data_IF_916968878809
#
_entry.id   IF_916968878809
#
_cell.length_a   1.000
_cell.length_b   1.000
_cell.length_c   1.000
_cell.angle_alpha   90.00
_cell.angle_beta   90.00
_cell.angle_gamma   90.00
#
_symmetry.space_group_name_H-M   'P 1'
#
loop_
_entity.id
_entity.type
_entity.pdbx_description
1 polymer ?
#
# COMPACT_ATOMS: atom_id res chain seq x y z
N UNK A 1 24.10 -66.88 49.15
CA UNK A 1 24.70 -66.01 47.72
C UNK A 1 23.51 -64.77 47.60
N UNK A 2 24.63 -64.06 47.11
CA UNK A 2 23.74 -62.68 46.80
C UNK A 2 23.56 -62.23 45.67
N UNK A 3 22.12 -62.26 45.28
CA UNK A 3 21.88 -61.22 43.87
C UNK A 3 21.72 -59.97 43.86
N UNK A 4 22.24 -59.49 42.92
CA UNK A 4 22.55 -57.61 42.87
C UNK A 4 22.06 -57.40 41.84
N UNK A 5 20.38 -56.90 42.50
CA UNK A 5 19.49 -55.92 40.88
C UNK A 5 20.28 -54.81 40.88
N UNK A 6 20.47 -54.77 39.14
CA UNK A 6 21.01 -53.42 38.98
C UNK A 6 19.44 -52.39 38.36
N UNK A 7 19.24 -51.75 39.37
CA UNK A 7 18.56 -50.59 38.45
C UNK A 7 19.02 -49.74 37.72
N UNK A 8 18.31 -49.96 36.32
CA UNK A 8 18.31 -49.36 35.19
C UNK A 8 17.40 -48.06 35.24
N UNK A 9 18.24 -46.78 35.56
CA UNK A 9 17.54 -45.60 35.73
C UNK A 9 17.09 -45.20 33.69
N UNK A 10 15.97 -45.65 34.03
CA UNK A 10 15.45 -44.86 32.01
C UNK A 10 15.31 -43.28 31.86
N UNK A 11 15.95 -42.59 32.15
CA UNK A 11 15.95 -41.54 31.81
C UNK A 11 15.75 -40.95 30.31
N UNK A 12 14.29 -40.51 30.35
CA UNK A 12 13.59 -40.89 28.71
C UNK A 12 14.06 -38.94 28.79
N UNK A 13 14.61 -38.72 27.39
CA UNK A 13 15.02 -37.50 27.06
C UNK A 13 13.37 -37.04 26.02
N UNK A 14 12.97 -36.60 26.86
CA UNK A 14 11.65 -35.93 25.40
C UNK A 14 12.20 -34.95 25.01
N UNK A 15 12.36 -34.82 23.93
CA UNK A 15 12.88 -34.25 22.91
C UNK A 15 11.57 -33.11 22.47
N UNK A 16 11.70 -32.47 22.80
CA UNK A 16 9.98 -31.44 22.78
C UNK A 16 10.31 -30.74 21.05
N UNK A 17 9.52 -31.72 20.01
CA UNK A 17 9.60 -31.17 19.00
C UNK A 17 8.67 -29.88 19.08
N UNK A 18 9.39 -28.48 18.79
CA UNK A 18 8.97 -27.22 18.85
C UNK A 18 8.74 -27.21 17.10
N UNK A 19 7.43 -27.58 16.91
CA UNK A 19 6.81 -27.38 15.56
C UNK A 19 6.66 -25.54 15.67
N UNK A 20 7.24 -25.44 15.00
CA UNK A 20 7.51 -23.59 14.11
C UNK A 20 6.50 -23.60 13.48
N UNK A 21 5.19 -23.50 13.69
CA UNK A 21 3.99 -23.31 12.65
C UNK A 21 4.82 -21.97 11.96
N UNK A 22 5.28 -22.55 10.97
CA UNK A 22 4.87 -22.13 9.48
C UNK A 22 3.37 -20.86 9.37
N UNK A 23 3.38 -19.78 10.10
CA UNK A 23 2.49 -19.34 9.42
C UNK A 23 2.03 -19.47 7.85
N UNK A 24 1.08 -19.93 7.65
CA UNK A 24 0.81 -20.48 6.25
C UNK A 24 0.63 -18.65 5.69
N UNK A 25 1.50 -18.23 5.13
CA UNK A 25 1.55 -17.07 3.99
C UNK A 25 0.50 -17.71 2.77
N UNK A 26 -0.34 -16.43 2.77
CA UNK A 26 -1.56 -16.57 2.01
C UNK A 26 -0.71 -17.26 0.81
N UNK A 27 -1.01 -18.67 0.06
CA UNK A 27 -0.30 -19.23 -0.88
C UNK A 27 -0.89 -18.42 -1.63
N UNK A 28 -0.23 -18.17 -3.08
CA UNK A 28 -0.53 -16.74 -4.19
C UNK A 28 -0.58 -18.22 -5.25
N UNK A 29 -2.11 -18.28 -5.13
CA UNK A 29 -2.89 -19.39 -6.54
C UNK A 29 -2.47 -18.40 -7.66
N UNK A 30 -1.59 -18.71 -8.66
CA UNK A 30 -0.85 -18.15 -9.69
C UNK A 30 -2.44 -18.95 -10.76
N UNK A 31 -3.34 -19.47 -10.35
CA UNK A 31 -4.31 -19.93 -11.57
C UNK A 31 -5.26 -18.80 -11.38
N UNK A 32 -5.54 -17.59 -10.31
CA UNK A 32 -6.78 -17.61 -10.20
C UNK A 32 -6.49 -16.21 -10.94
N UNK A 33 -7.11 -15.12 -11.31
CA UNK A 33 -7.36 -13.85 -11.66
C UNK A 33 -7.50 -13.09 -10.26
N UNK A 34 -6.58 -12.11 -10.21
CA UNK A 34 -6.56 -11.38 -9.07
C UNK A 34 -6.56 -9.46 -9.61
N UNK A 35 -7.07 -9.01 -9.26
CA UNK A 35 -7.47 -7.54 -9.07
C UNK A 35 -6.01 -7.17 -7.85
N UNK A 36 -5.10 -6.07 -8.40
CA UNK A 36 -4.31 -5.07 -7.63
C UNK A 36 -4.04 -3.83 -8.39
N UNK A 37 -4.02 -2.99 -7.39
CA UNK A 37 -3.10 -1.66 -7.68
C UNK A 37 -2.12 -1.29 -8.27
N UNK A 38 -1.60 -0.67 -9.86
CA UNK A 38 -1.09 -0.75 -10.56
C UNK A 38 0.29 -0.20 -10.00
N UNK A 39 1.53 0.07 -9.94
CA UNK A 39 2.77 0.27 -9.34
C UNK A 39 2.94 -0.31 -7.81
N UNK A 40 2.12 -1.61 -7.22
CA UNK A 40 2.56 -1.62 -6.37
C UNK A 40 2.82 -2.98 -5.96
N UNK A 41 3.80 -3.27 -7.38
CA UNK A 41 4.02 -5.33 -6.80
C UNK A 41 5.18 -4.96 -6.45
N UNK A 42 6.09 -4.16 -6.25
CA UNK A 42 7.26 -3.90 -5.49
C UNK A 42 7.58 -3.15 -3.99
N UNK A 43 6.57 -2.06 -3.70
CA UNK A 43 6.08 -1.22 -2.67
C UNK A 43 5.24 -0.88 -2.94
N UNK A 44 4.40 -0.51 -1.94
CA UNK A 44 2.86 0.52 -2.12
C UNK A 44 3.08 1.80 -2.08
N UNK A 45 4.52 2.96 -1.77
CA UNK A 45 4.24 3.78 -1.85
C UNK A 45 5.23 4.66 -2.70
N UNK A 46 4.72 5.03 -3.55
CA UNK A 46 4.98 5.94 -5.26
C UNK A 46 5.12 7.35 -4.07
N UNK A 47 6.21 8.14 -4.92
CA UNK A 47 5.93 9.34 -5.08
C UNK A 47 5.56 10.56 -6.21
N UNK A 48 4.71 11.19 -5.41
CA UNK A 48 3.23 11.85 -6.54
C UNK A 48 4.58 13.62 -6.13
N UNK A 49 4.91 14.42 -7.48
CA UNK A 49 5.78 15.52 -7.32
C UNK A 49 4.28 16.31 -7.56
N UNK A 50 4.44 17.34 -6.36
CA UNK A 50 3.12 18.93 -6.86
C UNK A 50 4.42 19.91 -6.97
N UNK A 51 4.71 20.42 -8.41
CA UNK A 51 5.00 21.53 -8.83
C UNK A 51 4.02 22.91 -8.16
N UNK A 52 2.56 22.70 -9.18
CA UNK A 52 1.66 23.53 -8.85
C UNK A 52 0.66 23.10 -8.21
N UNK A 53 -0.61 23.75 -7.68
CA UNK A 53 -1.77 23.23 -7.54
C UNK A 53 -2.81 23.73 -8.32
N UNK A 54 -4.11 23.16 -8.76
CA UNK A 54 -3.87 21.34 -8.73
C UNK A 54 -3.01 20.71 -9.43
N UNK A 55 -2.77 19.79 -8.85
CA UNK A 55 -2.32 18.69 -9.36
C UNK A 55 -2.49 17.59 -9.47
N UNK A 56 -2.35 16.62 -10.39
CA UNK A 56 -3.37 15.07 -10.22
C UNK A 56 -2.21 13.91 -10.83
N UNK A 57 -2.51 12.59 -9.99
CA UNK A 57 -2.25 11.73 -10.11
C UNK A 57 -3.06 10.64 -10.77
N UNK A 58 -3.02 9.76 -11.59
CA UNK A 58 -3.65 9.04 -12.12
C UNK A 58 -3.29 7.50 -11.01
N UNK A 59 -4.49 6.92 -10.67
CA UNK A 59 -4.52 5.87 -10.54
C UNK A 59 -5.28 4.64 -11.33
N UNK A 60 -4.43 3.20 -11.15
CA UNK A 60 -5.49 2.21 -12.18
C UNK A 60 -5.52 1.02 -11.49
N UNK A 61 -6.36 0.19 -11.46
CA UNK A 61 -6.17 -1.48 -11.34
C UNK A 61 -6.02 -2.09 -12.22
N UNK A 62 -4.15 -3.15 -12.05
CA UNK A 62 -4.40 -4.35 -12.93
C UNK A 62 -5.10 -5.33 -12.08
N UNK A 63 -5.37 -6.51 -13.47
CA UNK A 63 -5.47 -7.89 -13.20
C UNK A 63 -4.20 -8.95 -13.46
N UNK A 64 -3.90 -9.76 -13.01
CA UNK A 64 -2.57 -10.90 -13.38
C UNK A 64 -3.39 -11.26 -14.66
N UNK A 65 -4.75 -11.58 -15.49
CA UNK A 65 -4.48 -11.84 -16.75
C UNK A 65 -5.39 -11.02 -17.32
N UNK A 66 -5.99 -10.58 -18.57
CA UNK A 66 -7.28 -10.08 -19.30
C UNK A 66 -8.76 -10.71 -18.37
N UNK A 67 -9.52 -9.85 -18.30
CA UNK A 67 -10.72 -10.08 -18.13
C UNK A 67 -11.72 -10.46 -19.35
N UNK A 68 -12.39 -11.78 -18.87
CA UNK A 68 -13.63 -12.31 -20.02
C UNK A 68 -14.66 -11.18 -19.89
N UNK A 69 -15.09 -9.93 -19.19
CA UNK A 69 -16.53 -9.07 -19.76
C UNK A 69 -15.70 -8.12 -18.50
N UNK A 70 -16.50 -6.88 -18.47
CA UNK A 70 -16.60 -5.67 -17.49
C UNK A 70 -16.08 -6.17 -16.35
N UNK A 71 -15.22 -5.40 -15.55
CA UNK A 71 -15.11 -5.35 -14.10
C UNK A 71 -15.12 -4.05 -13.51
N UNK A 72 -16.14 -3.69 -12.63
CA UNK A 72 -16.18 -2.81 -11.58
C UNK A 72 -14.90 -2.65 -10.94
N UNK A 73 -14.63 -1.67 -10.52
CA UNK A 73 -13.87 -1.35 -9.48
C UNK A 73 -13.89 0.24 -9.01
N UNK A 74 -13.63 0.36 -7.86
CA UNK A 74 -14.23 0.97 -6.63
C UNK A 74 -12.76 1.25 -6.07
N UNK A 75 -12.29 2.86 -5.63
CA UNK A 75 -11.56 3.28 -5.04
C UNK A 75 -11.94 4.15 -4.37
N UNK A 76 -11.23 4.18 -2.98
CA UNK A 76 -11.35 5.34 -2.19
C UNK A 76 -10.29 5.74 -1.50
N UNK A 77 -10.17 7.14 -1.08
CA UNK A 77 -8.96 7.81 0.13
C UNK A 77 -9.14 7.37 1.35
N UNK A 78 -8.87 6.70 1.81
CA UNK A 78 -8.40 5.71 3.76
C UNK A 78 -7.83 6.63 4.04
N UNK A 79 -7.47 7.73 5.18
CA UNK A 79 -6.62 7.69 5.82
C UNK A 79 -6.16 7.18 7.46
N UNK A 80 -6.85 6.71 7.55
CA UNK A 80 -6.65 5.65 8.93
C UNK A 80 -5.57 4.49 8.31
N UNK A 81 -5.41 4.48 6.94
CA UNK A 81 -4.33 3.29 6.57
C UNK A 81 -3.10 3.88 6.63
N UNK A 82 -2.81 5.08 7.30
CA UNK A 82 -1.53 5.82 7.40
C UNK A 82 -0.91 5.53 8.39
N UNK A 83 -1.35 5.28 9.99
CA UNK A 83 -1.11 4.94 11.16
C UNK A 83 -0.74 3.80 11.45
N UNK A 84 -1.39 2.54 10.65
CA UNK A 84 -1.12 1.40 10.31
C UNK A 84 0.10 0.73 9.77
N UNK A 85 0.34 1.60 8.47
CA UNK A 85 1.21 1.77 7.58
C UNK A 85 2.50 1.95 8.41
N UNK A 86 2.28 3.44 9.10
CA UNK A 86 3.59 3.88 9.81
C UNK A 86 4.02 2.81 11.04
N UNK A 87 3.24 2.37 11.46
CA UNK A 87 3.49 0.83 12.52
C UNK A 87 3.92 -0.09 12.25
N UNK A 88 3.19 -0.43 11.15
CA UNK A 88 4.02 -2.01 10.13
C UNK A 88 5.59 -1.65 10.13
N UNK A 89 5.52 -0.57 9.30
CA UNK A 89 6.99 -0.06 8.61
C UNK A 89 8.18 1.12 9.51
N UNK A 90 7.79 1.22 10.27
CA UNK A 90 8.63 2.48 11.15
C UNK A 90 8.45 3.62 10.44
N UNK A 91 7.49 4.44 10.06
CA UNK A 91 7.92 5.37 8.98
C UNK A 91 7.17 6.75 9.55
N UNK A 92 7.24 7.65 9.30
CA UNK A 92 6.70 8.53 10.05
C UNK A 92 5.81 9.82 8.87
N UNK A 93 4.85 9.22 8.63
CA UNK A 93 4.16 9.77 7.24
C UNK A 93 2.93 10.51 7.86
N UNK A 94 2.22 11.53 7.43
CA UNK A 94 1.37 12.00 7.87
C UNK A 94 0.17 11.92 6.64
N UNK A 95 -1.12 11.56 7.25
CA UNK A 95 -2.54 11.88 6.13
C UNK A 95 -2.23 12.76 5.36
N UNK A 96 -3.22 13.29 4.25
CA UNK A 96 -2.96 14.52 4.12
C UNK A 96 -4.45 14.88 4.82
N UNK A 97 -4.51 16.55 4.60
CA UNK A 97 -5.28 17.10 5.59
C UNK A 97 -6.91 17.04 4.64
N UNK A 98 -8.05 17.03 5.23
CA UNK A 98 -9.35 16.97 4.59
C UNK A 98 -9.23 18.31 3.52
N UNK A 99 -10.09 18.35 2.74
CA UNK A 99 -10.11 19.47 1.12
C UNK A 99 -8.81 19.49 0.78
N UNK A 100 -7.63 18.94 1.54
CA UNK A 100 -6.47 19.53 0.15
C UNK A 100 -6.34 18.31 -0.42
N UNK A 101 -7.20 17.27 -0.88
CA UNK A 101 -6.89 16.14 -1.82
C UNK A 101 -8.83 15.79 -2.15
N UNK A 102 -9.12 15.70 -3.62
CA UNK A 102 -9.66 15.10 -4.29
C UNK A 102 -9.93 13.76 -5.16
N UNK A 103 -10.49 12.85 -4.64
CA UNK A 103 -10.74 11.52 -6.05
C UNK A 103 -11.48 11.72 -6.77
N UNK A 104 -11.23 11.80 -7.94
CA UNK A 104 -12.14 11.97 -9.13
C UNK A 104 -12.31 10.50 -10.12
N UNK A 105 -13.52 10.00 -10.88
CA UNK A 105 -13.80 9.26 -11.22
C UNK A 105 -13.34 7.73 -10.91
N UNK A 106 -13.68 7.46 -9.00
CA UNK A 106 -13.35 6.79 -8.47
C UNK A 106 -14.03 5.24 -9.12
N UNK A 107 -15.14 5.05 -9.15
CA UNK A 107 -15.42 4.29 -10.36
C UNK A 107 -15.02 3.76 -11.52
N UNK A 108 -13.91 3.18 -11.38
CA UNK A 108 -13.18 2.38 -12.67
C UNK A 108 -13.87 0.94 -13.48
N UNK A 109 -13.80 1.17 -14.44
CA UNK A 109 -14.24 -0.08 -15.46
C UNK A 109 -12.86 -0.79 -16.00
N UNK A 110 -12.48 -2.25 -15.75
CA UNK A 110 -11.55 -2.82 -16.66
C UNK A 110 -12.13 -3.64 -17.93
N UNK A 111 -12.29 -2.97 -18.83
CA UNK A 111 -13.59 -3.70 -20.19
C UNK A 111 -12.62 -4.83 -20.74
N UNK A 112 -13.98 -5.68 -20.64
CA UNK A 112 -13.56 -6.99 -21.30
C UNK A 112 -12.13 -6.94 -22.48
N UNK A 113 -11.41 -8.35 -22.23
CA UNK A 113 -10.27 -8.02 -23.10
C UNK A 113 -9.21 -7.37 -22.76
N UNK A 114 -9.09 -6.69 -21.70
CA UNK A 114 -8.30 -5.76 -20.98
C UNK A 114 -7.64 -6.29 -19.55
N UNK A 115 -6.33 -5.61 -19.26
CA UNK A 115 -5.85 -6.30 -17.43
C UNK A 115 -5.87 -4.74 -17.07
N UNK A 116 -6.16 -3.84 -17.35
CA UNK A 116 -5.85 -1.94 -16.88
C UNK A 116 -7.28 -1.68 -16.75
N UNK A 117 -7.89 -1.28 -15.39
CA UNK A 117 -9.01 0.02 -15.53
C UNK A 117 -8.94 1.37 -15.97
N UNK A 118 -10.25 1.82 -16.43
CA UNK A 118 -9.42 3.26 -16.60
C UNK A 118 -8.91 4.08 -15.16
N UNK A 119 -8.49 5.09 -15.61
CA UNK A 119 -7.94 5.81 -14.06
C UNK A 119 -8.93 6.54 -13.31
N UNK A 120 -8.78 6.02 -12.08
CA UNK A 120 -9.40 6.73 -11.55
C UNK A 120 -8.13 8.28 -10.65
N UNK A 121 -8.96 9.48 -10.49
CA UNK A 121 -7.58 10.77 -10.71
C UNK A 121 -7.57 10.94 -8.79
N UNK A 122 -6.45 11.05 -8.65
CA UNK A 122 -5.99 12.07 -6.86
C UNK A 122 -5.81 13.29 -7.97
N UNK A 123 -6.78 14.68 -7.19
CA UNK A 123 -6.41 15.67 -7.43
C UNK A 123 -5.90 16.61 -5.98
N UNK A 124 -4.68 16.57 -5.46
CA UNK A 124 -4.39 17.61 -5.15
C UNK A 124 -4.39 19.00 -5.52
N UNK A 125 -5.32 19.79 -4.63
CA UNK A 125 -5.99 21.08 -4.81
C UNK A 125 -5.23 22.40 -3.78
N UNK A 126 -4.82 21.69 -3.10
CA UNK A 126 -3.98 22.64 -2.28
C UNK A 126 -3.02 22.43 -1.26
N UNK A 127 -1.55 22.71 -0.75
CA UNK A 127 -0.76 22.23 0.15
C UNK A 127 -0.35 23.35 0.64
N UNK A 128 -1.41 24.33 1.06
CA UNK A 128 -1.47 25.59 2.09
C UNK A 128 -1.34 24.63 3.65
N UNK A 129 -1.93 23.90 4.23
CA UNK A 129 -1.88 23.46 5.26
C UNK A 129 -0.83 22.30 5.58
N UNK A 130 0.03 22.26 5.16
CA UNK A 130 1.59 21.25 5.24
C UNK A 130 2.45 22.06 5.78
N UNK A 131 2.35 21.59 6.91
CA UNK A 131 3.54 21.92 7.96
C UNK A 131 4.86 21.20 7.35
N UNK A 132 5.70 22.08 7.17
CA UNK A 132 7.22 21.81 7.50
C UNK A 132 8.12 20.95 8.08
N UNK A 133 8.35 20.12 7.49
CA UNK A 133 9.47 19.18 8.16
C UNK A 133 8.16 17.61 7.99
N UNK A 134 7.19 17.69 7.47
CA UNK A 134 5.99 16.22 7.60
C UNK A 134 6.17 15.97 5.99
N UNK A 135 6.13 14.57 6.24
CA UNK A 135 5.93 14.12 4.78
C UNK A 135 4.35 13.28 4.78
N UNK A 136 3.42 14.25 3.51
CA UNK A 136 2.00 13.89 3.58
C UNK A 136 2.48 12.57 2.88
N UNK A 137 0.81 11.72 2.94
CA UNK A 137 1.14 10.88 2.25
C UNK A 137 -0.71 10.69 1.75
N UNK A 138 -1.16 10.14 0.73
CA UNK A 138 -2.67 9.70 0.27
C UNK A 138 -2.51 8.49 0.04
N UNK A 139 -3.09 7.76 0.54
CA UNK A 139 -3.51 6.57 0.45
C UNK A 139 -4.95 5.93 -0.30
N UNK A 140 -4.62 5.33 -1.39
CA UNK A 140 -6.03 5.36 -2.13
C UNK A 140 -5.95 3.46 -2.14
N UNK A 141 -7.12 3.02 -1.99
CA UNK A 141 -7.15 1.87 -1.38
C UNK A 141 -8.36 1.38 -2.54
N UNK A 142 -8.16 0.15 -3.05
CA UNK A 142 -9.44 -0.97 -4.00
C UNK A 142 -10.11 -1.19 -3.05
N UNK A 143 -11.23 -0.83 -3.04
CA UNK A 143 -12.96 -1.18 -1.73
C UNK A 143 -13.34 -2.37 -2.36
N UNK A 144 -13.60 -2.41 -3.38
CA UNK A 144 -14.47 -3.38 -3.92
C UNK A 144 -14.09 -3.88 -5.64
N UNK A 145 -14.12 -4.68 -6.22
CA UNK A 145 -14.17 -5.35 -7.74
C UNK A 145 -14.74 -6.57 -7.67
N UNK A 146 -15.78 -6.38 -8.71
CA UNK A 146 -16.64 -7.26 -9.39
C UNK A 146 -16.30 -8.87 -10.02
N UNK A 147 -16.06 -9.65 -8.86
CA UNK A 147 -16.18 -11.29 -9.44
C UNK A 147 -14.72 -11.70 -9.05
N UNK A 148 -13.73 -10.51 -8.63
CA UNK A 148 -12.58 -10.94 -8.57
C UNK A 148 -11.76 -11.21 -7.44
N UNK A 149 -11.11 -11.98 -6.97
CA UNK A 149 -10.43 -11.55 -5.45
C UNK A 149 -8.97 -10.48 -5.51
N UNK A 150 -9.52 -9.53 -4.55
CA UNK A 150 -7.87 -8.28 -4.59
C UNK A 150 -6.57 -8.86 -3.91
N UNK A 151 -5.92 -8.79 -4.33
CA UNK A 151 -4.25 -9.17 -3.95
C UNK A 151 -4.20 -7.99 -2.59
N UNK A 152 -4.38 -8.26 -1.21
CA UNK A 152 -4.08 -8.09 -0.13
C UNK A 152 -3.04 -7.36 -0.43
N UNK A 153 -1.32 -7.44 -0.22
CA UNK A 153 -0.37 -7.04 -0.20
C UNK A 153 -0.46 -5.44 -1.16
N UNK A 154 -1.49 -5.31 -2.34
CA UNK A 154 -1.21 -4.34 -3.58
C UNK A 154 -3.48 -3.88 -3.78
N UNK A 155 -3.27 -3.84 -2.74
CA UNK A 155 -4.84 -3.25 -2.48
C UNK A 155 -4.59 -2.06 -2.38
N UNK A 156 -3.48 -0.98 -1.52
CA UNK A 156 -3.48 0.00 -1.37
C UNK A 156 -2.39 0.71 -1.84
N UNK A 157 -2.23 1.87 -2.38
CA UNK A 157 -1.06 2.41 -2.84
C UNK A 157 -0.86 4.17 -1.81
N UNK A 158 0.42 4.74 -1.64
CA UNK A 158 0.48 5.15 -0.79
C UNK A 158 0.92 6.53 -1.61
N UNK A 159 0.35 7.79 -2.08
CA UNK A 159 1.14 8.68 -2.36
C UNK A 159 1.86 9.73 -1.89
N UNK A 160 3.08 9.56 -2.15
CA UNK A 160 4.07 10.68 -1.15
C UNK A 160 3.99 11.99 -1.88
N UNK A 161 3.26 12.84 -1.23
CA UNK A 161 3.49 14.11 -1.87
C UNK A 161 5.00 14.86 -1.41
N UNK A 162 5.40 15.10 -2.60
CA UNK A 162 6.47 15.75 -2.63
C UNK A 162 6.35 17.20 -3.10
N UNK A 163 6.64 18.06 -2.69
CA UNK A 163 6.66 19.60 -3.17
C UNK A 163 7.58 19.99 -3.96
N UNK A 164 7.43 20.53 -4.84
CA UNK A 164 8.69 21.74 -5.29
C UNK A 164 8.77 22.80 -5.00
N UNK A 165 9.78 23.96 -4.13
CA UNK A 165 9.81 25.09 -3.74
C UNK A 165 10.61 25.59 -4.96
N UNK A 166 9.71 26.71 -5.24
CA UNK A 166 10.28 27.72 -6.23
C UNK A 166 11.34 28.68 -5.22
N UNK A 167 12.38 28.82 -5.25
CA UNK A 167 13.04 29.92 -5.23
C UNK A 167 13.21 31.02 -6.28
N UNK A 168 11.92 32.61 -5.62
CA UNK A 168 12.10 33.15 -6.93
C UNK A 168 13.05 34.24 -6.34
N UNK A 169 13.57 34.49 -5.49
CA UNK A 169 14.88 35.55 -5.27
C UNK A 169 15.70 34.58 -4.42
N UNK A 170 16.89 35.07 -4.07
CA UNK A 170 17.69 35.28 -3.25
C UNK A 170 18.28 36.61 -3.13
N UNK A 171 17.51 37.57 -2.05
CA UNK A 171 18.13 39.08 -1.73
C UNK A 171 19.70 38.48 -0.87
N UNK A 172 21.03 38.78 -1.14
CA UNK A 172 21.86 38.17 -0.79
C UNK A 172 22.01 40.69 -0.46
N UNK A 173 21.52 40.90 0.47
CA UNK A 173 22.24 42.34 1.27
C UNK A 173 23.13 42.17 1.36
N UNK A 174 24.52 42.60 0.65
CA UNK A 174 25.97 42.93 1.46
C UNK A 174 25.67 43.89 2.22
N UNK A 175 25.48 43.99 3.51
CA UNK A 175 25.67 44.89 4.17
C UNK A 175 27.22 44.96 4.28
N UNK A 176 28.00 46.15 3.71
CA UNK A 176 29.25 46.37 4.20
C UNK A 176 29.50 47.29 5.13
#
# INVERSE_FOLDING_TARGET
MKTYIFKHSLLGVILGLSILGCTEGDKFDYNKNMAFITGTETTPVTKFVVEDTPSSYAVTASTTDKVDKDVNVKFAIDRSLVETYNNEHNTKYYAIPEGAVTLEDADAVIQAGKAFSTPATVKVISTEDFAEGRVYVVPVTMVEVDGLEILKPSKTIFLQISRVIHFTSLNISNTN
#
